data_IF_291721947589
#
_entry.id   IF_291721947589
#
_cell.length_a   1.000
_cell.length_b   1.000
_cell.length_c   1.000
_cell.angle_alpha   90.00
_cell.angle_beta   90.00
_cell.angle_gamma   90.00
#
_symmetry.space_group_name_H-M   'P 1'
#
loop_
_entity.id
_entity.type
_entity.pdbx_description
1 polymer ?
#
# COMPACT_ATOMS: atom_id res chain seq x y z
N UNK A 1 16.29 8.69 7.52
CA UNK A 1 15.96 7.11 6.59
C UNK A 1 15.54 7.36 5.59
N UNK A 2 16.00 6.84 4.26
CA UNK A 2 14.76 6.80 2.90
C UNK A 2 13.91 5.77 3.11
N UNK A 3 12.62 5.91 3.13
CA UNK A 3 11.80 4.98 3.19
C UNK A 3 11.90 5.33 1.68
N UNK A 4 12.17 3.95 1.14
CA UNK A 4 11.96 2.91 -0.19
C UNK A 4 11.12 2.35 -0.09
N UNK A 5 9.41 2.45 -0.32
CA UNK A 5 8.20 1.66 -0.27
C UNK A 5 8.40 1.15 -2.12
N UNK A 6 8.79 -0.48 -2.06
CA UNK A 6 8.13 -1.80 -3.15
C UNK A 6 7.36 -1.88 -2.94
N UNK A 7 6.36 -2.22 -3.45
CA UNK A 7 4.79 -2.35 -3.56
C UNK A 7 4.25 -2.85 -4.86
N UNK A 8 4.46 -4.46 -4.79
CA UNK A 8 3.34 -4.49 -6.43
C UNK A 8 1.84 -4.83 -5.98
N UNK A 9 1.54 -4.08 -7.05
CA UNK A 9 0.30 -3.34 -7.01
C UNK A 9 -0.45 -3.70 -8.17
N UNK A 10 -2.09 -4.36 -8.26
CA UNK A 10 -2.86 -4.75 -8.95
C UNK A 10 -4.09 -4.01 -8.82
N UNK A 11 -5.51 -3.96 -9.94
CA UNK A 11 -6.54 -3.59 -9.90
C UNK A 11 -7.60 -4.60 -9.99
N UNK A 12 -8.86 -4.34 -9.51
CA UNK A 12 -9.77 -5.01 -9.62
C UNK A 12 -9.54 -6.29 -9.41
N UNK A 13 -8.53 -7.51 -8.81
CA UNK A 13 -8.68 -8.70 -8.43
C UNK A 13 -8.01 -9.02 -9.92
N UNK A 14 -7.53 -8.51 -10.82
CA UNK A 14 -6.69 -9.08 -11.76
C UNK A 14 -5.57 -9.25 -11.88
N UNK A 15 -5.49 -10.13 -12.10
CA UNK A 15 -3.24 -10.96 -12.62
C UNK A 15 -3.16 -10.05 -14.10
N UNK A 16 -4.14 -9.57 -14.75
CA UNK A 16 -3.15 -9.13 -16.47
C UNK A 16 -2.44 -8.02 -16.09
N UNK A 17 -2.31 -7.71 -15.51
CA UNK A 17 -0.69 -6.41 -15.06
C UNK A 17 -0.85 -6.54 -13.39
N UNK A 18 0.21 -6.62 -12.95
CA UNK A 18 1.18 -6.73 -12.14
C UNK A 18 1.95 -5.76 -12.10
N UNK A 19 2.13 -4.42 -11.17
CA UNK A 19 2.74 -3.65 -10.99
C UNK A 19 3.39 -3.47 -9.92
N UNK A 20 5.42 -3.37 -9.92
CA UNK A 20 6.05 -3.00 -8.83
C UNK A 20 6.00 -1.70 -8.83
N UNK A 21 5.89 -1.10 -7.71
CA UNK A 21 5.78 0.74 -8.03
C UNK A 21 6.67 0.40 -6.92
N UNK A 22 7.75 1.62 -6.81
CA UNK A 22 8.81 2.03 -5.88
C UNK A 22 8.30 3.58 -5.29
N UNK A 23 8.27 4.07 -4.17
CA UNK A 23 8.64 5.50 -3.66
C UNK A 23 9.54 6.19 -3.11
N UNK A 24 10.25 6.89 -3.65
CA UNK A 24 11.10 7.03 -2.97
C UNK A 24 11.30 8.92 -2.63
N UNK A 25 11.67 9.32 -1.22
CA UNK A 25 11.52 10.05 -0.87
C UNK A 25 13.03 10.98 -1.36
N UNK A 26 12.95 12.08 -2.37
CA UNK A 26 14.22 12.59 -2.42
C UNK A 26 13.89 14.41 -2.33
N UNK A 27 14.75 14.35 -1.43
CA UNK A 27 14.67 15.78 -0.51
C UNK A 27 12.78 15.88 -0.18
N UNK A 28 11.78 17.22 -0.36
CA UNK A 28 11.07 17.46 -0.57
C UNK A 28 9.54 16.57 -1.25
N UNK A 29 10.42 16.02 -2.31
CA UNK A 29 9.92 15.25 -3.08
C UNK A 29 9.29 13.77 -3.64
N UNK A 30 8.50 13.52 -3.68
CA UNK A 30 8.66 11.90 -3.67
C UNK A 30 8.46 11.04 -5.34
N UNK A 31 9.23 10.84 -5.68
CA UNK A 31 9.63 10.00 -7.18
C UNK A 31 9.00 8.84 -7.04
N UNK A 32 8.12 8.74 -7.96
CA UNK A 32 7.42 7.04 -8.22
C UNK A 32 7.78 6.50 -9.36
N UNK A 33 8.73 5.23 -9.34
CA UNK A 33 9.54 4.51 -10.51
C UNK A 33 8.21 3.43 -10.48
N UNK A 34 7.67 3.11 -11.51
CA UNK A 34 7.14 1.70 -11.99
C UNK A 34 7.40 0.90 -13.04
N UNK A 35 7.27 -0.68 -12.73
CA UNK A 35 7.56 -1.91 -13.67
C UNK A 35 6.33 -2.50 -13.97
N UNK A 36 5.93 -3.10 -15.07
CA UNK A 36 5.37 -4.77 -14.75
C UNK A 36 5.87 -5.59 -14.58
N UNK A 37 5.48 -7.03 -14.02
CA UNK A 37 6.27 -8.35 -13.78
C UNK A 37 5.13 -8.66 -13.95
N UNK A 38 5.53 -10.46 -14.12
CA UNK A 38 4.84 -11.51 -14.40
C UNK A 38 4.13 -11.32 -13.08
N UNK A 39 3.31 -12.51 -13.06
CA UNK A 39 2.62 -13.59 -11.94
C UNK A 39 3.32 -14.49 -11.15
N UNK A 40 4.57 -15.13 -12.01
CA UNK A 40 5.27 -16.06 -11.62
C UNK A 40 6.44 -15.16 -11.12
N UNK A 41 6.75 -14.23 -11.27
CA UNK A 41 8.02 -12.93 -10.45
C UNK A 41 7.46 -12.98 -8.92
N UNK A 42 6.14 -12.39 -9.13
CA UNK A 42 4.95 -12.01 -8.07
C UNK A 42 5.27 -13.10 -7.37
N UNK A 43 4.35 -14.42 -7.70
CA UNK A 43 4.24 -15.78 -6.67
C UNK A 43 6.30 -16.13 -6.26
N UNK A 44 6.76 -15.92 -7.03
CA UNK A 44 7.84 -16.11 -6.72
C UNK A 44 8.42 -15.55 -5.41
N UNK A 45 8.15 -14.50 -5.44
CA UNK A 45 8.84 -13.05 -4.74
C UNK A 45 8.36 -13.04 -3.44
N UNK A 46 7.10 -13.38 -3.13
CA UNK A 46 6.07 -13.55 -2.31
C UNK A 46 6.48 -14.78 -1.13
N UNK A 47 7.25 -15.92 -2.08
CA UNK A 47 7.27 -17.13 -1.27
C UNK A 47 9.21 -16.69 -1.23
N UNK A 48 9.48 -15.52 -0.61
CA UNK A 48 10.82 -15.77 -0.70
C UNK A 48 12.31 -15.80 -1.41
N UNK A 49 11.71 -16.24 -2.55
CA UNK A 49 12.56 -16.01 -3.62
C UNK A 49 12.97 -14.89 -4.82
N UNK A 50 13.04 -13.95 -4.80
CA UNK A 50 13.54 -12.77 -5.29
C UNK A 50 14.24 -12.73 -6.53
N UNK A 51 14.52 -13.93 -6.80
CA UNK A 51 15.37 -14.32 -7.96
C UNK A 51 15.14 -13.94 -9.48
N UNK A 52 13.81 -14.96 -9.58
CA UNK A 52 13.19 -14.44 -10.83
C UNK A 52 13.19 -12.73 -10.95
N UNK A 53 13.04 -12.12 -10.22
CA UNK A 53 13.14 -10.41 -10.88
C UNK A 53 14.61 -9.80 -11.44
N UNK A 54 15.59 -10.52 -11.14
CA UNK A 54 17.01 -10.48 -12.27
C UNK A 54 16.32 -10.60 -13.91
N UNK A 55 15.71 -11.50 -14.26
CA UNK A 55 15.43 -11.90 -15.65
C UNK A 55 14.73 -11.12 -15.80
N UNK A 56 13.74 -9.39 -15.27
CA UNK A 56 13.15 -8.65 -15.38
C UNK A 56 14.26 -7.53 -16.80
N UNK A 57 13.97 -6.81 -17.91
CA UNK A 57 14.62 -6.27 -18.26
C UNK A 57 14.19 -4.77 -17.40
N UNK A 58 13.76 -4.55 -16.45
CA UNK A 58 13.60 -3.29 -16.01
C UNK A 58 14.66 -3.47 -14.51
N UNK A 59 15.08 -2.09 -14.44
CA UNK A 59 16.07 -1.78 -13.75
C UNK A 59 15.69 -1.31 -12.36
N UNK A 60 14.21 -1.38 -12.32
CA UNK A 60 13.22 -1.29 -10.82
C UNK A 60 12.91 -2.70 -10.25
N UNK A 61 13.14 -4.05 -11.02
CA UNK A 61 12.79 -5.51 -10.61
C UNK A 61 13.88 -5.95 -9.87
N UNK A 62 14.99 -5.31 -10.51
CA UNK A 62 16.96 -5.67 -10.27
C UNK A 62 16.86 -5.07 -8.67
N UNK A 63 16.61 -3.45 -8.46
CA UNK A 63 16.73 -2.60 -7.45
C UNK A 63 15.84 -3.37 -6.48
N UNK A 64 14.58 -4.03 -6.74
CA UNK A 64 14.03 -4.36 -5.88
C UNK A 64 14.71 -5.89 -5.35
N UNK A 65 15.36 -6.75 -5.98
CA UNK A 65 15.44 -7.94 -5.92
C UNK A 65 17.19 -7.41 -4.77
N UNK A 66 18.21 -6.28 -5.28
CA UNK A 66 19.01 -6.10 -4.44
C UNK A 66 18.79 -5.35 -3.22
N UNK A 67 17.40 -4.62 -3.24
CA UNK A 67 17.09 -4.49 -1.85
C UNK A 67 16.53 -5.53 -0.56
N UNK A 68 15.79 -6.34 -1.51
CA UNK A 68 15.50 -7.72 -0.85
C UNK A 68 17.06 -8.74 -0.11
N UNK A 69 17.83 -8.73 -1.26
CA UNK A 69 18.96 -9.48 -0.19
C UNK A 69 19.96 -8.98 0.52
N UNK A 70 19.75 -7.40 0.24
CA UNK A 70 20.85 -6.60 1.15
C UNK A 70 20.34 -5.75 2.50
N UNK A 71 18.71 -5.41 2.88
CA UNK A 71 18.24 -5.19 3.23
C UNK A 71 17.14 -6.12 4.17
N UNK A 72 17.30 -7.19 3.51
CA UNK A 72 15.98 -8.21 4.21
C UNK A 72 14.31 -7.65 4.06
N UNK A 73 14.24 -7.01 2.93
CA UNK A 73 12.98 -6.87 2.57
C UNK A 73 11.94 -7.80 2.36
N UNK A 74 10.62 -8.29 3.14
CA UNK A 74 9.99 -8.82 2.78
C UNK A 74 8.37 -8.23 2.42
N UNK A 75 7.60 -8.99 1.87
CA UNK A 75 6.09 -8.05 2.16
C UNK A 75 5.91 -8.50 3.21
N UNK A 76 5.25 -7.10 4.03
CA UNK A 76 4.43 -7.32 5.32
C UNK A 76 3.14 -7.68 5.24
N UNK A 77 2.32 -7.35 4.28
CA UNK A 77 1.09 -7.10 4.49
C UNK A 77 0.16 -6.83 3.38
N UNK A 78 -0.83 -6.70 3.16
CA UNK A 78 -1.47 -6.78 1.86
C UNK A 78 -2.60 -5.61 2.49
N UNK A 79 -2.80 -4.41 1.67
CA UNK A 79 -3.67 -3.43 1.74
C UNK A 79 -4.71 -3.30 0.99
N UNK A 80 -5.61 -3.64 1.33
CA UNK A 80 -6.72 -3.44 0.46
C UNK A 80 -8.00 -2.37 0.24
N UNK A 81 -8.44 -1.85 -0.40
CA UNK A 81 -9.65 -0.62 -0.48
C UNK A 81 -10.36 -0.21 -1.19
N UNK A 82 -11.40 0.24 -1.06
CA UNK A 82 -12.08 0.85 -2.43
C UNK A 82 -11.82 2.61 -2.81
N UNK A 83 -11.24 2.58 -4.20
CA UNK A 83 -11.22 4.02 -4.75
C UNK A 83 -12.02 4.49 -5.65
N UNK A 84 -12.77 5.58 -5.37
CA UNK A 84 -13.53 6.15 -6.50
C UNK A 84 -12.79 7.73 -6.80
N UNK A 85 -12.46 7.71 -8.31
CA UNK A 85 -11.10 8.41 -8.38
C UNK A 85 -12.07 9.78 -9.61
N UNK A 86 -11.86 10.87 -9.21
CA UNK A 86 -12.51 12.12 -10.04
C UNK A 86 -10.91 12.91 -10.48
N UNK A 87 -10.89 13.14 -11.69
CA UNK A 87 -9.84 13.27 -12.61
C UNK A 87 -10.95 14.88 -13.05
N UNK A 88 -10.06 15.90 -12.73
CA UNK A 88 -10.35 17.18 -13.82
C UNK A 88 -8.97 17.64 -14.74
N UNK A 89 -9.49 18.34 -15.80
CA UNK A 89 -8.68 18.87 -16.75
C UNK A 89 -7.76 19.96 -16.31
N UNK A 90 -8.11 20.89 -15.20
CA UNK A 90 -7.20 21.73 -14.64
C UNK A 90 -6.13 21.59 -13.81
N UNK A 91 -4.79 21.77 -14.59
CA UNK A 91 -3.70 21.31 -13.39
C UNK A 91 -3.49 19.75 -12.93
N UNK A 92 -4.41 19.51 -14.30
CA UNK A 92 -4.17 17.80 -13.87
C UNK A 92 -4.85 17.15 -12.60
N UNK A 93 -5.44 18.06 -12.23
CA UNK A 93 -6.41 17.76 -10.60
C UNK A 93 -6.83 16.77 -10.34
N UNK A 94 -6.61 15.81 -9.46
CA UNK A 94 -7.21 14.68 -9.38
C UNK A 94 -7.61 14.10 -7.69
N UNK A 95 -8.76 13.82 -7.56
CA UNK A 95 -9.31 13.64 -6.03
C UNK A 95 -9.84 12.26 -6.16
N UNK A 96 -9.25 11.64 -5.22
CA UNK A 96 -9.62 10.13 -4.47
C UNK A 96 -10.26 9.74 -3.18
N UNK A 97 -11.47 9.47 -3.28
CA UNK A 97 -11.95 8.85 -2.03
C UNK A 97 -11.93 7.46 -2.00
N UNK A 98 -10.82 7.02 -0.48
CA UNK A 98 -10.33 5.62 -0.50
C UNK A 98 -10.82 5.04 0.72
N UNK A 99 -12.03 4.25 0.15
CA UNK A 99 -12.69 3.75 1.31
C UNK A 99 -11.84 2.42 2.08
N UNK A 100 -12.95 1.76 3.09
CA UNK A 100 -12.94 0.31 3.29
C UNK A 100 -11.44 -0.46 3.48
N UNK A 101 -10.81 0.77 4.00
CA UNK A 101 -9.12 0.07 4.37
C UNK A 101 -8.82 -1.02 5.34
N UNK A 102 -8.61 -2.42 4.95
CA UNK A 102 -7.92 -3.29 5.18
C UNK A 102 -7.09 -3.84 5.21
N UNK A 103 -6.25 -4.63 5.85
CA UNK A 103 -5.42 -4.73 6.08
C UNK A 103 -5.21 -6.64 6.21
N UNK A 104 -4.52 -7.45 4.89
CA UNK A 104 -4.97 -8.35 4.97
C UNK A 104 -3.63 -9.22 6.17
N UNK A 105 -4.50 -10.61 6.67
CA UNK A 105 -4.28 -10.99 7.83
C UNK A 105 -3.35 -12.12 7.80
N UNK A 106 -1.78 -12.06 8.04
CA UNK A 106 -1.47 -13.81 8.28
C UNK A 106 -1.04 -14.08 6.33
N UNK A 107 -1.13 -13.26 5.46
CA UNK A 107 -0.89 -13.78 4.09
C UNK A 107 -0.43 -12.19 3.60
N UNK A 108 0.43 -12.40 2.52
CA UNK A 108 0.90 -11.75 1.77
C UNK A 108 0.35 -11.82 0.21
N UNK A 109 -0.22 -12.56 -0.28
CA UNK A 109 -0.84 -13.12 -1.71
C UNK A 109 -2.57 -12.03 -1.77
N UNK A 110 -1.94 -11.48 -2.60
CA UNK A 110 -2.90 -10.38 -3.01
C UNK A 110 -3.79 -11.09 -3.93
N UNK A 111 -3.48 -12.22 -4.40
CA UNK A 111 -4.50 -12.62 -5.14
C UNK A 111 -5.66 -14.01 -4.59
N UNK A 112 -5.13 -14.32 -3.22
CA UNK A 112 -5.77 -14.77 -2.45
C UNK A 112 -6.84 -14.22 -2.40
N UNK A 113 -8.53 -15.10 -3.14
CA UNK A 113 -9.42 -14.62 -3.12
C UNK A 113 -10.05 -15.16 -1.12
N UNK A 114 -9.75 -15.94 -0.58
CA UNK A 114 -10.06 -16.31 0.51
C UNK A 114 -9.64 -15.85 1.79
N UNK A 115 -8.85 -14.25 0.94
CA UNK A 115 -7.79 -13.81 2.30
C UNK A 115 -8.51 -12.97 3.43
N UNK A 116 -8.50 -13.48 4.50
CA UNK A 116 -8.95 -12.99 5.71
C UNK A 116 -8.24 -11.40 5.58
N UNK A 117 -9.45 -10.31 5.54
CA UNK A 117 -9.33 -9.12 6.05
C UNK A 117 -9.63 -8.58 7.48
N UNK A 118 -8.60 -7.22 7.99
CA UNK A 118 -8.93 -6.62 9.35
C UNK A 118 -9.39 -5.31 8.91
N UNK A 119 -10.18 -4.41 9.52
CA UNK A 119 -10.41 -3.11 8.89
C UNK A 119 -9.50 -2.58 9.77
N UNK A 120 -8.78 -1.54 9.26
CA UNK A 120 -7.86 -0.75 9.58
C UNK A 120 -8.53 0.80 10.74
N UNK A 121 -9.82 1.02 9.98
CA UNK A 121 -10.46 1.98 10.67
C UNK A 121 -12.31 1.70 10.65
N UNK A 122 -12.75 2.69 11.39
CA UNK A 122 -14.46 2.33 11.24
C UNK A 122 -15.13 3.12 10.03
N UNK A 123 -16.03 2.04 9.20
CA UNK A 123 -16.68 2.06 7.82
C UNK A 123 -17.11 2.85 7.36
N UNK A 124 -17.26 4.44 8.05
CA UNK A 124 -17.76 5.86 8.27
C UNK A 124 -16.50 6.47 7.91
N UNK A 125 -15.47 6.44 7.83
CA UNK A 125 -14.38 7.13 7.83
C UNK A 125 -13.75 6.39 6.46
N UNK A 126 -13.42 7.55 5.38
CA UNK A 126 -12.75 8.09 4.49
C UNK A 126 -11.08 8.86 3.94
N UNK A 127 -10.41 8.11 3.55
CA UNK A 127 -9.10 9.05 3.24
C UNK A 127 -9.62 9.76 1.65
N UNK A 128 -9.87 10.92 1.77
CA UNK A 128 -9.28 12.22 0.67
C UNK A 128 -8.49 12.47 0.61
N UNK A 129 -7.43 12.05 -0.88
CA UNK A 129 -6.36 12.80 -1.47
C UNK A 129 -6.69 13.55 -2.32
N UNK A 130 -5.47 14.55 -2.43
CA UNK A 130 -5.52 15.24 -3.88
C UNK A 130 -4.46 15.69 -4.24
N UNK A 131 -4.34 15.75 -5.50
CA UNK A 131 -3.10 16.01 -6.31
C UNK A 131 -3.33 17.08 -7.20
N UNK A 132 -2.78 17.95 -7.66
CA UNK A 132 -2.82 18.76 -8.74
C UNK A 132 -1.08 18.96 -8.94
N UNK A 133 -0.91 19.20 -10.33
CA UNK A 133 0.57 19.98 -10.48
C UNK A 133 0.70 21.48 -10.17
N UNK A 134 0.21 22.72 -11.24
CA UNK A 134 0.55 23.59 -10.95
C UNK A 134 -0.17 24.59 -9.69
N UNK A 135 -1.61 24.60 -9.32
CA UNK A 135 -2.07 25.03 -8.59
C UNK A 135 -3.35 24.31 -8.79
N UNK A 136 -4.24 24.91 -7.81
CA UNK A 136 -5.27 23.98 -7.04
C UNK A 136 -6.45 24.53 -7.31
N UNK A 137 -7.07 24.40 -8.13
CA UNK A 137 -8.93 25.20 -8.65
C UNK A 137 -9.41 25.74 -7.27
N UNK A 138 -9.36 27.16 -7.17
CA UNK A 138 -9.95 27.60 -6.36
C UNK A 138 -11.32 26.53 -5.98
N UNK A 139 -12.39 27.54 -6.86
CA UNK A 139 -13.63 26.56 -6.62
C UNK A 139 -13.74 25.18 -6.02
N UNK A 140 -12.63 24.25 -6.42
CA UNK A 140 -12.64 23.25 -5.64
C UNK A 140 -12.19 22.83 -3.97
N UNK A 141 -11.33 24.23 -4.08
CA UNK A 141 -10.92 24.38 -2.73
C UNK A 141 -11.53 25.14 -2.28
N UNK A 142 -12.67 25.41 -2.22
CA UNK A 142 -14.12 25.67 -1.62
C UNK A 142 -14.82 24.85 -1.11
N UNK A 143 -14.91 23.78 -2.19
CA UNK A 143 -15.76 22.73 -1.86
C UNK A 143 -15.23 21.98 -0.71
N UNK A 144 -13.72 21.98 -1.07
CA UNK A 144 -13.17 21.19 0.21
C UNK A 144 -13.29 21.82 1.76
N UNK A 145 -13.50 23.17 1.16
CA UNK A 145 -13.54 23.81 2.95
C UNK A 145 -15.14 23.38 3.73
N UNK A 146 -15.83 22.43 3.20
CA UNK A 146 -17.07 21.97 3.56
C UNK A 146 -17.04 20.66 4.31
N UNK A 147 -16.02 20.09 3.76
CA UNK A 147 -15.23 18.52 3.99
C UNK A 147 -14.87 18.82 6.01
N UNK A 148 -15.72 18.22 6.50
CA UNK A 148 -15.61 17.72 8.33
C UNK A 148 -14.29 17.04 7.75
N UNK A 149 -12.57 17.29 8.19
CA UNK A 149 -11.43 16.27 8.94
C UNK A 149 -10.38 16.83 9.00
N UNK A 150 -9.36 15.99 9.23
CA UNK A 150 -8.55 16.60 9.63
C UNK A 150 -7.14 15.95 8.23
N UNK A 151 -5.97 16.86 8.24
CA UNK A 151 -5.15 16.94 6.82
C UNK A 151 -3.98 16.27 7.81
N UNK A 152 -3.66 15.67 7.66
CA UNK A 152 -2.59 14.16 7.70
C UNK A 152 -1.72 13.63 6.47
N UNK A 153 -0.64 13.32 7.03
CA UNK A 153 0.50 12.82 5.95
C UNK A 153 0.23 11.28 6.62
N UNK A 154 -0.88 10.55 5.92
CA UNK A 154 -0.86 9.14 5.91
C UNK A 154 0.05 8.19 4.53
N UNK A 155 0.04 7.07 5.39
CA UNK A 155 0.46 6.00 4.69
C UNK A 155 -0.77 5.04 4.48
N UNK A 156 -1.06 4.10 3.82
CA UNK A 156 -2.44 3.24 4.05
C UNK A 156 -1.41 1.61 4.52
N UNK A 157 -0.20 2.02 3.60
CA UNK A 157 0.58 0.20 4.02
C UNK A 157 1.37 0.81 5.56
N UNK A 158 1.69 2.24 6.24
CA UNK A 158 1.93 1.99 7.30
C UNK A 158 1.07 1.66 8.49
N UNK A 159 -0.52 2.16 8.38
CA UNK A 159 -1.72 1.85 8.65
C UNK A 159 -2.23 0.81 9.07
N UNK A 160 -2.38 -0.34 7.75
CA UNK A 160 -2.12 -1.74 7.69
C UNK A 160 -1.02 -2.33 8.33
N UNK A 161 -0.15 -1.97 8.24
CA UNK A 161 0.93 -2.70 9.25
C UNK A 161 0.72 -2.81 10.82
N UNK A 162 0.80 -1.19 11.14
CA UNK A 162 0.63 -0.97 12.48
C UNK A 162 -0.65 -1.81 12.66
N UNK A 163 -1.62 -1.70 12.24
CA UNK A 163 -3.05 -2.72 12.87
C UNK A 163 -2.64 -3.82 12.77
N UNK A 164 -2.05 -4.24 11.98
CA UNK A 164 -1.77 -5.71 12.16
C UNK A 164 -0.55 -6.12 13.51
N UNK A 165 0.61 -5.47 13.40
CA UNK A 165 1.34 -5.62 14.52
C UNK A 165 0.55 -5.22 16.12
N UNK A 166 -0.53 -4.72 16.02
CA UNK A 166 -1.12 -4.16 17.72
C UNK A 166 -2.73 -5.31 17.48
N UNK A 167 -2.61 -5.83 16.39
CA UNK A 167 -3.74 -7.03 16.13
C UNK A 167 -3.04 -8.50 17.03
N UNK A 168 -1.46 -8.87 16.54
CA UNK A 168 -0.56 -10.14 16.76
C UNK A 168 -0.45 -9.61 18.26
N UNK A 169 0.07 -8.77 19.00
CA UNK A 169 0.42 -8.45 20.01
C UNK A 169 -0.47 -8.01 21.19
N UNK A 170 -1.88 -7.84 20.55
CA UNK A 170 -3.60 -8.54 21.69
C UNK A 170 -3.06 -9.99 21.69
N UNK A 171 -3.16 -10.84 20.85
CA UNK A 171 -3.39 -12.75 20.72
C UNK A 171 -2.10 -12.82 21.43
N UNK A 172 -1.06 -12.23 21.15
CA UNK A 172 0.25 -13.21 21.92
C UNK A 172 -0.28 -12.53 23.57
N UNK A 173 -0.88 -11.52 24.16
CA UNK A 173 -1.14 -10.57 25.42
C UNK A 173 -2.75 -11.80 25.94
N UNK A 174 -3.49 -12.63 25.27
CA UNK A 174 -4.36 -13.38 25.32
C UNK A 174 -4.06 -14.35 25.65
N UNK A 175 -3.03 -15.06 25.02
CA UNK A 175 -2.48 -16.69 25.12
C UNK A 175 -1.20 -16.60 26.38
N UNK A 176 -0.58 -15.02 26.69
CA UNK A 176 0.05 -15.62 27.87
C UNK A 176 -1.01 -15.37 29.36
N UNK A 177 -1.72 -14.83 29.28
CA UNK A 177 -2.98 -15.01 30.33
C UNK A 177 -3.43 -16.01 30.66
N UNK A 178 -3.62 -17.05 29.63
CA UNK A 178 -4.46 -18.57 29.34
C UNK A 178 -3.56 -19.73 29.56
N UNK A 179 -2.08 -18.94 29.25
CA UNK A 179 -1.10 -20.03 29.55
C UNK A 179 -0.21 -20.23 31.01
N UNK A 180 -1.00 -19.47 32.35
CA UNK A 180 -0.99 -19.66 33.77
C UNK A 180 -1.88 -20.16 34.68
N UNK A 181 -1.99 -21.74 33.97
CA UNK A 181 -2.67 -22.31 35.79
C UNK A 181 -2.50 -24.03 34.45
N UNK A 182 -0.95 -24.28 35.17
CA UNK A 182 -0.74 -25.60 35.71
C UNK A 182 -0.04 -25.90 36.44
#
# INVERSE_FOLDING_TARGET
>A
LSLHDALPIFYNCSDNVIKLECKQKVGARICKTSCSITKEMFEEYINGNPTPLLKSEHDLAKEVYSLTRSKLLSPMVVVDYDREAYVHPLSNTRITFDKFLHAGINDVDIFNKDLLTYPVFTDDLVILEVKYDDFFPSYLADLLKTVRGKKLALSKYCMCADAMLNLNNAAVSINSINGGTY
#
